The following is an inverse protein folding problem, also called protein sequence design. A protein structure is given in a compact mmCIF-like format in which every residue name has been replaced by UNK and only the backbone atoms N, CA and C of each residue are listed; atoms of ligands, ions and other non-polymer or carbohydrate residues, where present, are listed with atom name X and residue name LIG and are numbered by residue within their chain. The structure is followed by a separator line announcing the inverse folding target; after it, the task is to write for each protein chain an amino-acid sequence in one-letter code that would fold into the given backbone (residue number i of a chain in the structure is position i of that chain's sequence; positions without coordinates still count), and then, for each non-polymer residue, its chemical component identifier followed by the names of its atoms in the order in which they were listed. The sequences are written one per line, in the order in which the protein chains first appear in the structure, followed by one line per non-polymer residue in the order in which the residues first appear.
data_IF_226324183963
#
_entry.id   IF_226324183963
#
_cell.length_a   1.000
_cell.length_b   1.000
_cell.length_c   1.000
_cell.angle_alpha   90.00
_cell.angle_beta   90.00
_cell.angle_gamma   90.00
#
_symmetry.space_group_name_H-M   'P 1'
#
loop_
_entity.id
_entity.type
_entity.pdbx_description
1 polymer ?
#
# COMPACT_ATOMS: atom_id res chain seq x y z
N UNK A 1 15.06 -9.26 6.11
CA UNK A 1 14.88 -8.30 5.30
C UNK A 1 13.09 -8.30 5.25
N UNK A 2 12.99 -6.99 5.37
CA UNK A 2 11.07 -6.49 5.68
C UNK A 2 10.50 -7.02 4.35
N UNK A 3 9.89 -7.34 4.06
CA UNK A 3 8.58 -7.53 2.53
C UNK A 3 8.66 -5.93 2.53
N UNK A 4 8.69 -5.89 1.11
CA UNK A 4 8.67 -4.64 0.17
C UNK A 4 7.39 -4.37 0.12
N UNK A 5 6.68 -2.99 0.08
CA UNK A 5 5.47 -2.20 -0.55
C UNK A 5 4.31 -3.50 -1.53
N UNK A 6 5.42 -3.71 -2.73
CA UNK A 6 4.97 -4.49 -3.85
C UNK A 6 4.55 -5.86 -3.68
N UNK A 7 5.70 -6.80 -2.81
CA UNK A 7 5.08 -7.99 -2.32
C UNK A 7 3.92 -8.16 -1.58
N UNK A 8 3.70 -7.02 -0.57
CA UNK A 8 2.43 -6.68 0.27
C UNK A 8 0.90 -6.43 -0.31
N UNK A 9 1.50 -5.78 -1.50
CA UNK A 9 0.07 -5.30 -2.61
C UNK A 9 -0.11 -7.19 -3.10
N UNK A 10 0.84 -7.77 -3.66
CA UNK A 10 0.03 -8.56 -4.31
C UNK A 10 -0.12 -9.43 -3.45
N UNK A 11 0.27 -10.31 -2.04
CA UNK A 11 -0.75 -10.67 -0.89
C UNK A 11 -1.92 -9.81 -0.48
N UNK A 12 -2.44 -8.44 -0.80
CA UNK A 12 -3.02 -7.80 -0.53
C UNK A 12 -4.84 -8.13 -1.57
N UNK A 13 -3.66 -8.25 -2.83
CA UNK A 13 -5.16 -8.53 -3.92
C UNK A 13 -5.49 -9.68 -3.85
N UNK A 14 -4.91 -10.73 -2.84
CA UNK A 14 -5.90 -12.28 -2.83
C UNK A 14 -6.80 -12.11 -1.80
N UNK A 15 -6.96 -11.08 -0.89
CA UNK A 15 -8.07 -10.94 0.27
C UNK A 15 -9.05 -9.98 0.25
N UNK A 16 -8.63 -8.98 -0.25
CA UNK A 16 -9.34 -7.63 -0.39
C UNK A 16 -9.54 -7.18 -2.03
N UNK A 17 -10.77 -6.57 -2.63
CA UNK A 17 -10.98 -6.12 -4.26
C UNK A 17 -9.57 -5.20 -4.30
N UNK A 18 -9.01 -5.82 -5.33
CA UNK A 18 -8.19 -4.65 -5.78
C UNK A 18 -6.94 -4.19 -4.75
N UNK A 19 -6.74 -5.53 -3.94
CA UNK A 19 -5.84 -4.72 -2.44
C UNK A 19 -5.71 -4.03 -1.74
N UNK A 20 -6.79 -3.36 -1.35
CA UNK A 20 -7.05 -2.56 -0.47
C UNK A 20 -8.18 -1.72 -0.21
N UNK A 21 -8.98 -1.70 1.18
CA UNK A 21 -9.99 -1.21 1.44
C UNK A 21 -10.22 -0.17 1.43
N UNK A 22 -10.30 0.55 0.54
CA UNK A 22 -10.75 2.18 -0.33
C UNK A 22 -10.07 2.38 -2.06
N UNK A 23 -10.72 2.73 -2.84
CA UNK A 23 -10.32 2.36 -3.85
C UNK A 23 -8.86 3.68 -4.24
N UNK A 24 -8.74 4.37 -3.92
CA UNK A 24 -8.23 5.79 -3.85
C UNK A 24 -7.00 5.09 -3.24
N UNK A 25 -6.56 3.97 -2.20
CA UNK A 25 -5.51 3.67 -2.18
C UNK A 25 -4.59 2.43 -3.23
N UNK A 26 -5.64 2.09 -3.96
CA UNK A 26 -4.89 1.63 -5.25
C UNK A 26 -4.17 1.95 -6.24
N UNK A 27 -3.95 3.34 -5.94
CA UNK A 27 -3.02 4.39 -6.80
C UNK A 27 -3.19 3.89 -8.03
N UNK A 28 -4.96 3.63 -8.61
CA UNK A 28 -4.65 3.43 -9.88
C UNK A 28 -4.89 5.14 -11.02
N UNK A 29 -5.26 6.01 -10.26
CA UNK A 29 -5.52 7.37 -11.01
C UNK A 29 -3.70 8.03 -11.87
N UNK A 30 -2.84 7.39 -10.33
CA UNK A 30 -1.47 7.94 -10.80
C UNK A 30 -0.31 6.92 -11.15
N UNK A 31 -0.81 5.87 -10.83
CA UNK A 31 0.31 4.86 -10.97
C UNK A 31 1.01 4.49 -10.24
N UNK A 32 1.94 3.41 -10.12
CA UNK A 32 2.76 2.53 -9.52
C UNK A 32 2.07 1.79 -8.44
N UNK A 33 3.39 1.65 -7.22
CA UNK A 33 2.95 0.68 -6.18
C UNK A 33 2.39 1.48 -5.17
N UNK A 34 0.93 1.00 -4.32
CA UNK A 34 0.61 1.40 -2.83
C UNK A 34 1.74 1.32 -2.01
N UNK A 35 2.16 2.54 -1.48
CA UNK A 35 3.28 2.33 -0.52
C UNK A 35 2.29 2.03 0.81
N UNK A 36 2.99 0.99 1.76
CA UNK A 36 2.37 0.31 2.90
C UNK A 36 2.61 0.81 4.11
N UNK A 37 1.96 2.06 4.49
CA UNK A 37 2.79 2.99 5.73
C UNK A 37 3.09 2.06 6.92
N UNK A 38 4.04 1.94 7.72
CA UNK A 38 4.30 1.82 8.82
C UNK A 38 3.83 2.23 10.13
N UNK A 39 4.54 3.71 10.42
CA UNK A 39 4.38 4.47 11.14
C UNK A 39 4.47 5.85 10.46
N UNK A 40 3.63 6.64 11.36
CA UNK A 40 3.23 8.66 10.87
C UNK A 40 3.79 9.17 12.78
N UNK A 41 4.71 10.03 12.33
CA UNK A 41 4.77 11.25 13.37
C UNK A 41 4.94 12.32 12.81
N UNK A 42 4.24 13.47 13.38
CA UNK A 42 4.19 14.94 13.41
C UNK A 42 3.62 14.84 11.55
N UNK A 43 4.25 15.56 10.84
CA UNK A 43 4.35 15.64 9.54
C UNK A 43 5.06 14.86 8.54
N UNK A 44 5.25 13.64 9.35
CA UNK A 44 5.79 12.73 8.55
C UNK A 44 5.08 11.14 8.20
N UNK A 45 5.66 10.54 7.24
CA UNK A 45 5.14 9.13 7.34
C UNK A 45 6.51 8.18 6.94
N UNK A 46 6.46 7.73 7.45
CA UNK A 46 7.43 5.75 7.19
C UNK A 46 6.61 4.69 6.71
N UNK A 47 7.03 4.17 5.37
CA UNK A 47 6.84 3.13 5.59
C UNK A 47 7.55 1.57 4.85
#
# INVERSE_FOLDING_TARGET
MPIGSAALFRRARAVTPGGVNSPVRGFGAVGGDPRFMTRGEGARLHD
#
